data_IF_733106681371
#
_entry.id   IF_733106681371
#
_cell.length_a   1.000
_cell.length_b   1.000
_cell.length_c   1.000
_cell.angle_alpha   90.00
_cell.angle_beta   90.00
_cell.angle_gamma   90.00
#
_symmetry.space_group_name_H-M   'P 1'
#
loop_
_entity.id
_entity.type
_entity.pdbx_description
1 polymer ?
#
# COMPACT_ATOMS: atom_id res chain seq x y z
N UNK A 1 -43.39 -29.61 -35.87
CA UNK A 1 -42.60 -28.43 -36.42
C UNK A 1 -42.95 -27.14 -35.60
N UNK A 2 -43.82 -27.09 -34.90
CA UNK A 2 -44.53 -25.78 -34.09
C UNK A 2 -43.59 -25.43 -32.63
N UNK A 3 -43.28 -27.00 -32.22
CA UNK A 3 -42.68 -26.91 -30.74
C UNK A 3 -40.72 -26.30 -31.00
N UNK A 4 -40.52 -26.70 -31.79
CA UNK A 4 -38.84 -26.25 -32.62
C UNK A 4 -38.92 -24.83 -32.69
N UNK A 5 -39.61 -24.09 -33.80
CA UNK A 5 -39.55 -22.79 -33.83
C UNK A 5 -39.76 -22.08 -32.84
N UNK A 6 -41.01 -22.33 -31.85
CA UNK A 6 -41.22 -21.74 -30.67
C UNK A 6 -39.86 -21.67 -29.94
N UNK A 7 -39.16 -22.75 -29.36
CA UNK A 7 -37.99 -22.38 -28.71
C UNK A 7 -37.35 -21.93 -29.63
N UNK A 8 -36.47 -21.88 -30.82
CA UNK A 8 -35.31 -21.37 -31.18
C UNK A 8 -36.00 -18.98 -31.58
N UNK A 9 -36.97 -18.94 -31.19
CA UNK A 9 -37.59 -17.53 -31.16
C UNK A 9 -37.57 -17.09 -29.80
N UNK A 10 -37.81 -17.68 -28.79
CA UNK A 10 -37.44 -17.61 -27.38
C UNK A 10 -35.83 -17.56 -27.10
N UNK A 11 -35.31 -18.65 -27.34
CA UNK A 11 -33.39 -18.50 -27.56
C UNK A 11 -33.25 -17.23 -28.39
N UNK A 12 -33.73 -16.79 -29.26
CA UNK A 12 -33.10 -15.80 -30.31
C UNK A 12 -33.75 -14.16 -29.41
N UNK A 13 -35.09 -14.21 -28.65
CA UNK A 13 -35.23 -12.61 -28.13
C UNK A 13 -34.47 -12.86 -26.65
N UNK A 14 -34.01 -13.93 -26.17
CA UNK A 14 -33.37 -13.77 -24.78
C UNK A 14 -31.59 -13.68 -25.32
N UNK A 15 -31.34 -13.65 -26.61
CA UNK A 15 -29.86 -13.47 -26.65
C UNK A 15 -29.92 -11.66 -26.99
N UNK A 16 -30.80 -11.57 -28.00
CA UNK A 16 -31.08 -10.30 -28.12
C UNK A 16 -31.05 -9.59 -26.93
N UNK A 17 -31.67 -9.54 -25.63
CA UNK A 17 -31.87 -8.77 -24.48
C UNK A 17 -30.65 -9.03 -23.97
N UNK A 18 -29.75 -10.16 -24.31
CA UNK A 18 -28.76 -10.08 -23.15
C UNK A 18 -27.76 -8.85 -24.06
N UNK A 19 -27.69 -9.33 -25.26
CA UNK A 19 -26.95 -8.02 -26.19
C UNK A 19 -27.49 -6.67 -25.66
N UNK A 20 -28.39 -6.26 -25.42
CA UNK A 20 -29.04 -4.62 -25.30
C UNK A 20 -28.47 -4.75 -24.06
N UNK A 21 -28.50 -5.51 -22.68
CA UNK A 21 -28.37 -5.58 -21.34
C UNK A 21 -27.02 -4.85 -21.42
N UNK A 22 -26.49 -6.15 -21.70
CA UNK A 22 -24.73 -5.59 -21.83
C UNK A 22 -24.28 -4.42 -22.63
N UNK A 23 -24.96 -4.21 -23.67
CA UNK A 23 -24.19 -2.77 -24.22
C UNK A 23 -25.16 -1.86 -23.10
N UNK A 24 -26.04 -1.46 -22.75
CA UNK A 24 -26.13 -0.75 -21.90
C UNK A 24 -25.61 -1.07 -19.97
N UNK A 25 -25.15 -1.80 -20.16
CA UNK A 25 -24.17 -2.22 -18.73
C UNK A 25 -22.83 -1.06 -18.85
N UNK A 26 -22.37 -1.64 -20.56
CA UNK A 26 -20.92 -0.98 -20.54
C UNK A 26 -21.32 0.43 -20.57
N UNK A 27 -22.22 1.09 -21.02
CA UNK A 27 -21.70 2.24 -21.72
C UNK A 27 -22.40 3.20 -20.31
N UNK A 28 -23.31 3.25 -19.53
CA UNK A 28 -23.78 3.31 -18.39
C UNK A 28 -23.52 3.20 -16.90
N UNK A 29 -22.65 1.84 -17.07
CA UNK A 29 -21.62 1.91 -15.40
C UNK A 29 -22.57 1.22 -14.35
N UNK A 30 -24.05 0.98 -14.63
CA UNK A 30 -24.72 0.38 -13.71
C UNK A 30 -24.91 -1.08 -13.35
N UNK A 31 -24.65 -1.84 -12.18
CA UNK A 31 -25.17 -2.90 -12.27
C UNK A 31 -25.47 -3.03 -10.32
N UNK A 32 -26.73 -3.22 -9.85
CA UNK A 32 -26.65 -3.03 -9.00
C UNK A 32 -26.25 -4.40 -7.95
N UNK A 33 -25.51 -4.67 -7.03
CA UNK A 33 -24.89 -5.91 -6.48
C UNK A 33 -25.70 -6.66 -6.08
N UNK A 34 -26.76 -6.48 -6.13
CA UNK A 34 -28.01 -7.90 -6.04
C UNK A 34 -28.39 -8.63 -7.22
N UNK A 35 -27.87 -8.19 -8.35
CA UNK A 35 -27.84 -8.84 -9.79
C UNK A 35 -26.79 -10.00 -9.94
N UNK A 36 -25.73 -9.60 -9.54
CA UNK A 36 -24.47 -10.45 -9.32
C UNK A 36 -24.54 -11.59 -9.40
N UNK A 37 -24.96 -11.58 -7.82
CA UNK A 37 -25.08 -13.12 -6.86
C UNK A 37 -26.32 -13.83 -7.50
N UNK A 38 -27.05 -13.28 -8.58
CA UNK A 38 -28.37 -14.14 -8.99
C UNK A 38 -27.56 -15.05 -10.29
N UNK A 39 -27.12 -14.24 -11.27
CA UNK A 39 -26.07 -14.72 -12.41
C UNK A 39 -25.07 -15.88 -12.08
N UNK A 40 -24.31 -15.67 -11.42
CA UNK A 40 -23.41 -17.13 -10.40
C UNK A 40 -24.35 -17.70 -9.93
N UNK A 41 -25.42 -17.73 -9.42
CA UNK A 41 -26.09 -18.93 -8.51
C UNK A 41 -26.79 -19.73 -9.81
N UNK A 42 -26.89 -19.33 -10.54
CA UNK A 42 -27.61 -20.22 -11.77
C UNK A 42 -26.55 -20.76 -12.78
N UNK A 43 -25.60 -20.31 -12.98
CA UNK A 43 -24.21 -20.83 -13.58
C UNK A 43 -23.72 -21.62 -13.29
N UNK A 44 -23.80 -21.32 -11.95
CA UNK A 44 -23.43 -23.22 -11.12
C UNK A 44 -24.18 -24.30 -11.18
N UNK A 45 -25.61 -23.92 -11.21
CA UNK A 45 -26.91 -25.59 -11.40
C UNK A 45 -26.65 -25.30 -12.76
N UNK A 46 -26.12 -24.93 -13.71
CA UNK A 46 -26.12 -25.06 -15.08
C UNK A 46 -25.75 -26.24 -15.48
N UNK A 47 -23.88 -26.02 -14.57
CA UNK A 47 -22.27 -26.65 -15.41
C UNK A 47 -22.28 -28.09 -14.53
N UNK A 48 -23.02 -28.34 -13.72
CA UNK A 48 -22.40 -30.03 -12.91
C UNK A 48 -21.55 -30.16 -12.46
N UNK A 49 -20.50 -29.30 -12.36
CA UNK A 49 -19.22 -29.39 -11.62
C UNK A 49 -19.22 -29.67 -10.19
N UNK A 50 -19.12 -31.10 -10.26
CA UNK A 50 -19.11 -31.59 -8.29
C UNK A 50 -17.77 -31.74 -8.14
N UNK A 51 -16.79 -31.03 -8.43
CA UNK A 51 -15.83 -31.31 -7.69
C UNK A 51 -15.13 -29.78 -7.30
N UNK A 52 -15.40 -29.31 -6.31
CA UNK A 52 -14.92 -27.74 -5.71
C UNK A 52 -13.19 -28.48 -5.40
N UNK A 53 -12.34 -27.57 -5.99
CA UNK A 53 -10.97 -26.94 -5.89
C UNK A 53 -10.44 -27.24 -4.35
N UNK A 54 -9.51 -27.66 -3.96
CA UNK A 54 -9.18 -27.63 -2.59
C UNK A 54 -8.87 -26.49 -1.93
N UNK A 55 -9.81 -25.90 -1.46
CA UNK A 55 -9.69 -24.50 -0.47
C UNK A 55 -8.44 -24.12 -0.31
N UNK A 56 -7.39 -23.32 -0.93
CA UNK A 56 -6.60 -22.99 -0.27
C UNK A 56 -7.25 -21.90 1.36
N UNK A 57 -6.17 -22.19 2.64
CA UNK A 57 -6.91 -21.31 3.54
C UNK A 57 -7.02 -19.92 3.38
N UNK A 58 -8.42 -19.43 3.03
CA UNK A 58 -8.80 -18.22 3.03
C UNK A 58 -8.64 -17.90 4.49
N UNK A 59 -7.18 -17.22 5.39
CA UNK A 59 -6.82 -16.61 6.21
C UNK A 59 -8.10 -15.35 6.32
N UNK A 60 -9.14 -15.89 7.47
CA UNK A 60 -10.08 -14.75 7.94
C UNK A 60 -9.06 -13.23 8.58
N UNK A 61 -8.99 -12.67 7.46
CA UNK A 61 -8.27 -11.45 8.22
C UNK A 61 -9.05 -10.06 8.01
N UNK A 62 -10.63 -10.28 8.27
CA UNK A 62 -11.85 -9.17 8.94
C UNK A 62 -12.57 -10.01 9.43
N UNK A 63 -12.67 -11.10 10.05
CA UNK A 63 -13.99 -11.62 10.68
C UNK A 63 -14.71 -10.10 11.03
N UNK A 64 -15.93 -9.74 10.49
CA UNK A 64 -16.79 -8.91 11.36
C UNK A 64 -18.29 -10.40 12.26
N UNK A 65 -17.67 -10.74 12.86
CA UNK A 65 -18.66 -11.65 14.05
C UNK A 65 -19.44 -12.45 13.34
N UNK A 66 -19.46 -14.04 13.76
CA UNK A 66 -19.85 -14.46 15.30
C UNK A 66 -19.49 -15.75 15.26
N UNK A 67 -19.11 -15.87 16.69
CA UNK A 67 -19.55 -16.89 17.25
C UNK A 67 -18.85 -17.41 18.75
N UNK A 68 -20.16 -17.38 19.54
CA UNK A 68 -20.05 -17.29 20.87
C UNK A 68 -18.68 -17.65 21.41
N UNK A 69 -18.71 -16.58 22.95
CA UNK A 69 -18.02 -16.91 24.27
C UNK A 69 -16.62 -15.89 24.13
N UNK A 70 -16.46 -14.63 23.75
CA UNK A 70 -15.37 -13.60 24.52
C UNK A 70 -16.27 -12.22 25.05
N UNK A 71 -15.22 -11.81 25.88
CA UNK A 71 -16.21 -10.71 26.61
C UNK A 71 -16.09 -9.32 25.44
N UNK A 72 -16.64 -8.60 25.00
CA UNK A 72 -16.79 -8.41 23.72
C UNK A 72 -15.90 -7.01 23.02
N UNK A 73 -15.01 -6.52 24.26
CA UNK A 73 -15.35 -4.99 23.65
C UNK A 73 -13.45 -4.54 23.49
N UNK A 74 -12.61 -5.33 23.68
CA UNK A 74 -11.12 -5.42 23.80
C UNK A 74 -10.38 -6.01 22.70
N UNK A 75 -10.84 -7.43 22.07
CA UNK A 75 -10.32 -8.21 21.09
C UNK A 75 -10.84 -7.47 19.59
N UNK A 76 -11.46 -6.43 19.30
CA UNK A 76 -12.25 -5.70 18.36
C UNK A 76 -11.12 -4.94 17.77
N UNK A 77 -9.68 -4.16 18.19
CA UNK A 77 -8.60 -3.50 17.72
C UNK A 77 -7.69 -4.48 16.98
N UNK A 78 -8.02 -4.81 15.95
CA UNK A 78 -6.67 -5.55 15.03
C UNK A 78 -6.93 -4.75 13.99
N UNK A 79 -6.42 -3.66 13.66
CA UNK A 79 -5.87 -3.23 12.31
C UNK A 79 -4.35 -2.11 12.20
N UNK A 80 -3.23 -2.85 12.62
CA UNK A 80 -2.24 -2.37 12.38
C UNK A 80 -1.02 -3.34 12.50
N UNK A 81 -0.60 -3.47 11.28
CA UNK A 81 0.08 -4.78 10.63
C UNK A 81 -0.59 -5.61 9.65
N UNK A 82 0.59 -5.74 8.39
CA UNK A 82 0.40 -6.27 7.12
C UNK A 82 1.08 -8.01 8.14
N UNK A 83 0.44 -9.09 6.83
CA UNK A 83 1.08 -10.25 7.31
C UNK A 83 2.28 -10.25 6.76
N UNK A 84 3.28 -11.01 7.51
CA UNK A 84 4.63 -10.68 6.81
C UNK A 84 5.07 -12.32 5.97
N UNK A 85 3.60 -13.05 5.26
CA UNK A 85 3.54 -13.47 4.11
C UNK A 85 2.54 -14.19 3.71
N UNK A 86 1.85 -14.02 2.67
CA UNK A 86 0.39 -14.69 2.40
C UNK A 86 0.42 -15.63 0.89
N UNK A 87 1.09 -15.53 0.43
CA UNK A 87 1.29 -16.76 -1.36
C UNK A 87 2.40 -18.04 -0.96
N UNK A 88 1.57 -19.06 -1.66
CA UNK A 88 2.73 -19.82 -1.61
C UNK A 88 4.24 -19.30 -1.97
N UNK A 89 5.32 -19.72 -1.81
CA UNK A 89 6.53 -19.27 -2.70
C UNK A 89 7.13 -19.91 -4.03
N UNK A 90 7.38 -19.44 -4.90
CA UNK A 90 7.54 -19.79 -5.93
C UNK A 90 8.96 -20.46 -6.18
N UNK A 91 8.83 -21.63 -7.24
CA UNK A 91 10.40 -21.67 -7.68
C UNK A 91 11.31 -21.14 -8.27
N UNK A 92 11.06 -20.08 -8.72
CA UNK A 92 12.00 -19.25 -8.65
C UNK A 92 12.54 -17.88 -7.51
N UNK A 93 13.50 -17.58 -7.53
CA UNK A 93 13.85 -16.28 -6.84
C UNK A 93 14.57 -15.69 -7.11
N UNK A 94 14.74 -14.36 -6.74
CA UNK A 94 16.20 -13.69 -7.02
C UNK A 94 15.50 -12.07 -8.55
N UNK A 95 16.54 -11.97 -9.19
CA UNK A 95 16.12 -11.63 -10.62
C UNK A 95 16.11 -12.22 -11.81
N UNK A 96 14.67 -12.42 -11.67
CA UNK A 96 14.58 -13.26 -13.05
C UNK A 96 14.83 -12.14 -14.33
N UNK A 97 14.39 -11.24 -14.47
CA UNK A 97 14.55 -10.63 -15.86
C UNK A 97 15.14 -9.73 -15.55
N UNK A 98 16.03 -9.20 -16.32
CA UNK A 98 17.03 -7.84 -16.42
C UNK A 98 17.76 -7.31 -18.10
N UNK A 99 16.06 -6.52 -18.67
CA UNK A 99 16.99 -6.11 -19.68
C UNK A 99 17.45 -4.86 -19.36
N UNK A 100 18.72 -5.11 -20.24
CA UNK A 100 20.08 -3.93 -19.60
C UNK A 100 19.57 -2.71 -20.61
N UNK A 101 19.03 -2.53 -21.72
CA UNK A 101 18.70 -1.48 -22.58
C UNK A 101 17.38 -0.98 -22.04
N UNK A 102 16.67 -1.59 -21.15
CA UNK A 102 15.11 -0.42 -21.26
C UNK A 102 15.19 -0.48 -19.79
N UNK A 103 16.36 -1.28 -18.70
CA UNK A 103 15.92 -0.96 -16.97
C UNK A 103 16.65 0.09 -16.44
N UNK A 104 15.94 0.95 -15.80
CA UNK A 104 16.79 2.49 -15.65
C UNK A 104 18.14 1.45 -14.70
N UNK A 105 19.06 1.94 -14.94
CA UNK A 105 20.36 1.68 -13.59
C UNK A 105 20.09 2.05 -12.60
N UNK A 106 20.63 1.61 -12.16
CA UNK A 106 20.72 2.01 -10.03
C UNK A 106 20.91 1.13 -8.91
N UNK A 107 20.68 1.08 -7.72
CA UNK A 107 20.92 0.40 -6.93
C UNK A 107 19.35 -0.12 -6.35
N UNK A 108 18.90 -1.55 -5.33
CA UNK A 108 17.61 -1.97 -5.14
C UNK A 108 17.82 -1.82 -3.57
N UNK A 109 16.88 -0.93 -2.50
CA UNK A 109 16.71 -0.96 -1.31
C UNK A 109 15.28 -1.88 -1.00
N UNK A 110 15.50 -2.49 -0.29
CA UNK A 110 14.03 -3.35 -0.06
C UNK A 110 14.20 -3.63 1.39
N UNK A 111 13.01 -4.02 1.79
CA UNK A 111 12.43 -4.57 3.04
C UNK A 111 11.00 -5.65 3.17
N UNK A 112 11.36 -6.38 4.37
CA UNK A 112 10.29 -7.50 3.48
C UNK A 112 10.48 -8.69 5.45
N UNK A 113 9.04 -8.79 4.68
CA UNK A 113 8.23 -9.44 6.50
C UNK A 113 9.10 -10.61 7.02
N UNK A 114 10.22 -10.84 6.29
CA UNK A 114 10.91 -12.02 7.07
C UNK A 114 11.58 -11.49 8.40
N UNK A 115 12.13 -10.35 8.06
CA UNK A 115 13.20 -10.32 9.51
C UNK A 115 13.19 -9.13 9.32
N UNK A 116 13.74 -8.25 10.47
CA UNK A 116 14.11 -6.52 11.01
C UNK A 116 15.24 -6.58 10.10
N UNK A 117 15.38 -6.35 9.25
CA UNK A 117 16.28 -6.07 8.11
C UNK A 117 16.10 -5.43 7.07
N UNK A 118 17.16 -4.16 6.07
CA UNK A 118 16.69 -3.73 4.93
C UNK A 118 18.19 -4.52 4.44
N UNK A 119 17.68 -4.65 2.67
CA UNK A 119 18.36 -5.52 1.86
C UNK A 119 18.93 -4.37 0.66
N UNK A 120 20.65 -3.70 -0.07
CA UNK A 120 20.70 -3.24 -0.89
C UNK A 120 21.26 -4.10 -1.95
N UNK A 121 21.13 -4.07 -2.99
CA UNK A 121 21.44 -5.00 -3.81
C UNK A 121 21.43 -4.15 -5.29
N UNK A 122 22.47 -5.13 -6.16
CA UNK A 122 23.06 -4.35 -7.60
C UNK A 122 21.22 -4.40 -8.16
N UNK A 123 21.90 -4.48 -10.03
CA UNK A 123 20.74 -4.57 -10.73
C UNK A 123 20.58 -6.06 -11.26
N UNK A 124 21.60 -7.17 -10.60
CA UNK A 124 21.56 -8.21 -10.85
C UNK A 124 21.07 -9.23 -9.68
N UNK A 125 20.62 -8.85 -8.92
CA UNK A 125 19.94 -9.19 -7.45
C UNK A 125 21.70 -9.42 -6.89
N UNK A 126 23.15 -9.17 -6.51
CA UNK A 126 24.00 -9.56 -5.65
C UNK A 126 23.60 -8.44 -4.84
N UNK A 127 23.93 -9.07 -3.45
CA UNK A 127 23.53 -8.11 -2.12
C UNK A 127 24.98 -8.12 -2.03
N UNK A 128 24.74 -6.32 -1.44
CA UNK A 128 25.68 -5.34 -1.36
C UNK A 128 26.07 -4.91 -0.23
N UNK A 129 24.87 -4.89 1.06
CA UNK A 129 24.72 -4.69 1.88
C UNK A 129 23.48 -5.17 2.63
N UNK A 130 23.54 -4.97 3.96
CA UNK A 130 22.35 -5.19 4.45
C UNK A 130 22.47 -4.91 6.15
N UNK A 131 21.36 -4.10 6.42
CA UNK A 131 21.13 -3.42 7.65
C UNK A 131 20.62 -4.58 9.03
N UNK A 132 20.73 -4.51 10.15
CA UNK A 132 19.78 -5.30 11.06
C UNK A 132 19.57 -5.22 12.36
N UNK A 133 18.40 -4.93 13.06
CA UNK A 133 18.49 -4.75 14.06
C UNK A 133 17.43 -5.65 14.76
N UNK A 134 17.03 -6.44 15.77
CA UNK A 134 16.47 -7.12 16.57
C UNK A 134 15.62 -6.57 17.65
N UNK A 135 14.52 -6.03 17.63
CA UNK A 135 13.14 -5.50 17.94
C UNK A 135 13.98 -5.43 19.48
N UNK A 136 13.79 -6.71 20.10
CA UNK A 136 14.22 -6.69 21.76
C UNK A 136 15.74 -5.99 22.12
N UNK A 137 16.38 -5.61 21.05
CA UNK A 137 17.69 -5.13 21.43
C UNK A 137 17.73 -3.76 21.25
N UNK A 138 16.34 -2.52 20.87
CA UNK A 138 16.37 -1.75 21.35
C UNK A 138 15.28 -1.12 22.22
N UNK A 139 14.06 -2.19 22.45
CA UNK A 139 13.03 -1.80 23.17
C UNK A 139 12.36 -3.48 23.91
N UNK A 140 11.86 -3.35 25.13
CA UNK A 140 11.34 -4.42 25.92
C UNK A 140 10.05 -5.12 25.33
N UNK A 141 10.47 -6.37 24.59
CA UNK A 141 9.00 -7.01 23.98
C UNK A 141 7.47 -6.88 24.99
N UNK A 142 7.65 -6.77 25.99
CA UNK A 142 6.92 -6.32 27.04
C UNK A 142 6.09 -4.97 26.67
N UNK A 143 6.94 -3.90 26.06
CA UNK A 143 6.47 -2.77 25.52
C UNK A 143 5.65 -2.72 24.09
N UNK A 144 5.33 -3.91 23.99
CA UNK A 144 4.15 -3.44 22.73
C UNK A 144 3.30 -3.34 22.83
N UNK A 145 2.33 -2.23 21.86
CA UNK A 145 1.18 -1.77 22.70
C UNK A 145 0.13 -3.19 22.49
N UNK A 146 -1.19 -2.86 22.68
CA UNK A 146 -1.47 -4.47 22.88
C UNK A 146 -2.45 -4.34 21.56
N UNK A 147 -2.82 -3.32 20.71
CA UNK A 147 -3.30 -3.34 19.62
C UNK A 147 -2.38 -3.41 18.46
N UNK A 148 -1.22 -3.40 18.78
CA UNK A 148 0.06 -4.31 17.86
C UNK A 148 0.71 -5.78 17.39
N UNK A 149 0.13 -5.79 16.26
CA UNK A 149 0.35 -7.39 15.66
C UNK A 149 1.83 -7.94 16.61
N UNK A 150 2.05 -8.95 17.20
CA UNK A 150 3.28 -9.54 17.56
C UNK A 150 4.42 -9.73 16.64
N UNK A 151 3.47 -9.86 15.44
CA UNK A 151 4.70 -10.25 14.06
C UNK A 151 5.26 -8.87 13.81
N UNK A 152 5.00 -7.70 14.41
CA UNK A 152 5.06 -6.05 13.90
C UNK A 152 6.92 -6.14 14.90
N UNK A 153 6.86 -6.73 15.37
CA UNK A 153 8.48 -7.33 16.10
C UNK A 153 9.60 -8.18 15.27
N UNK A 154 9.17 -8.42 14.32
CA UNK A 154 10.15 -9.23 13.80
C UNK A 154 10.34 -9.20 12.13
N UNK A 155 9.61 -7.79 11.74
CA UNK A 155 10.42 -7.29 10.05
C UNK A 155 10.29 -5.46 10.67
N UNK A 156 10.88 -5.14 9.61
CA UNK A 156 10.73 -3.12 9.37
C UNK A 156 10.03 -3.40 8.22
N UNK A 157 8.92 -2.21 8.33
CA UNK A 157 8.23 -2.35 7.34
C UNK A 157 8.76 -1.09 6.16
N UNK A 158 9.38 -0.36 6.92
CA UNK A 158 9.79 0.72 5.35
C UNK A 158 11.41 0.60 6.11
N UNK A 159 12.38 1.53 5.47
CA UNK A 159 13.46 1.63 5.32
C UNK A 159 13.58 2.82 4.38
N UNK A 160 14.68 4.10 5.10
CA UNK A 160 15.03 5.54 4.38
C UNK A 160 16.85 5.30 4.70
N UNK A 161 17.53 4.92 3.35
CA UNK A 161 19.19 4.98 3.36
C UNK A 161 19.33 6.23 2.85
N UNK A 162 20.70 6.67 4.06
CA UNK A 162 21.08 8.15 3.86
C UNK A 162 22.01 8.00 3.12
N UNK A 163 22.72 8.95 2.16
CA UNK A 163 24.03 8.88 1.47
C UNK A 163 25.25 8.30 2.35
N UNK A 164 25.02 8.68 3.78
CA UNK A 164 26.35 8.45 4.78
C UNK A 164 26.21 6.49 5.07
N UNK A 165 25.13 6.03 4.46
CA UNK A 165 25.06 4.67 5.22
C UNK A 165 24.34 4.15 6.38
N UNK A 166 23.54 5.35 6.56
CA UNK A 166 22.61 5.41 8.07
C UNK A 166 21.45 5.17 7.40
N UNK A 167 20.59 3.81 8.06
CA UNK A 167 19.41 3.85 7.64
C UNK A 167 18.33 4.55 8.82
N UNK A 168 17.13 4.87 8.38
CA UNK A 168 16.43 4.69 9.16
C UNK A 168 15.28 3.53 9.06
N UNK A 169 14.54 2.85 10.54
CA UNK A 169 13.51 2.04 9.97
C UNK A 169 12.51 1.89 10.77
N UNK A 170 11.11 1.85 10.38
CA UNK A 170 9.85 1.65 11.13
C UNK A 170 9.77 -0.35 11.50
N UNK A 171 9.77 -0.13 13.02
CA UNK A 171 9.07 -1.35 13.65
C UNK A 171 7.38 -0.65 13.31
N UNK A 172 6.70 -1.66 12.49
CA UNK A 172 5.29 -0.87 12.75
C UNK A 172 4.02 -1.12 13.64
N UNK A 173 3.55 0.51 14.16
CA UNK A 173 2.71 0.59 15.29
C UNK A 173 3.38 0.96 16.39
N UNK A 174 4.82 1.05 16.05
CA UNK A 174 5.35 1.04 17.54
C UNK A 174 6.48 1.96 17.27
N UNK A 175 7.30 2.28 16.28
CA UNK A 175 8.63 3.20 16.42
C UNK A 175 9.53 3.20 15.54
N UNK A 176 10.36 4.18 15.05
CA UNK A 176 11.17 4.21 14.39
C UNK A 176 12.58 4.54 14.80
N UNK A 177 13.66 3.64 14.33
CA UNK A 177 15.26 3.12 14.92
C UNK A 177 15.23 4.17 13.49
N UNK A 178 16.98 4.65 14.02
CA UNK A 178 18.15 4.72 13.30
C UNK A 178 18.90 4.34 13.70
N UNK A 179 20.05 3.50 12.36
CA UNK A 179 21.63 2.75 12.61
C UNK A 179 22.08 3.40 11.77
N UNK A 180 23.30 3.14 12.31
CA UNK A 180 24.49 3.54 11.15
C UNK A 180 24.30 2.09 9.97
N UNK A 181 25.90 2.46 9.12
CA UNK A 181 26.06 1.41 8.15
C UNK A 181 26.62 -0.21 9.04
N UNK A 182 26.95 -0.21 10.24
CA UNK A 182 27.11 -1.16 10.83
C UNK A 182 26.27 -2.04 11.97
N UNK A 183 24.86 -1.45 11.16
CA UNK A 183 24.07 -1.62 12.10
C UNK A 183 23.63 -1.41 13.88
N UNK A 184 24.29 -0.59 14.11
CA UNK A 184 24.68 0.29 15.46
C UNK A 184 23.37 0.79 15.43
N UNK A 185 22.42 1.12 16.81
CA UNK A 185 21.81 2.18 17.13
C UNK A 185 22.69 3.29 17.25
N UNK A 186 22.13 4.15 16.50
CA UNK A 186 22.05 5.52 17.16
C UNK A 186 21.18 6.46 17.66
N UNK A 187 19.91 6.18 17.57
CA UNK A 187 18.24 6.91 18.28
C UNK A 187 17.56 5.54 17.91
N UNK A 188 16.70 5.77 18.89
CA UNK A 188 15.53 4.98 18.79
C UNK A 188 14.29 6.48 19.26
N UNK A 189 12.89 6.10 18.62
CA UNK A 189 11.80 7.28 18.08
C UNK A 189 10.63 6.22 18.47
N UNK A 190 9.85 6.37 20.41
CA UNK A 190 8.82 5.76 20.05
C UNK A 190 7.69 6.38 20.31
N UNK A 191 6.93 6.85 19.20
CA UNK A 191 5.80 7.58 18.82
C UNK A 191 4.77 6.87 17.83
N UNK A 192 4.52 5.15 17.98
CA UNK A 192 3.74 4.70 17.17
C UNK A 192 3.72 4.27 15.48
N UNK A 193 5.12 4.67 15.05
CA UNK A 193 5.36 4.94 14.08
C UNK A 193 4.97 3.35 12.87
N UNK A 194 4.42 4.13 11.69
CA UNK A 194 3.58 2.56 11.15
C UNK A 194 3.81 3.14 9.28
N UNK A 195 3.83 2.64 8.19
CA UNK A 195 3.90 2.53 7.09
C UNK A 195 4.60 3.63 6.27
N UNK A 196 5.05 4.65 6.73
CA UNK A 196 5.62 5.76 5.86
C UNK A 196 6.69 6.73 6.92
N UNK A 197 7.81 7.06 6.46
CA UNK A 197 8.36 8.35 6.53
C UNK A 197 9.19 9.29 5.10
N UNK A 198 9.40 10.41 5.64
CA UNK A 198 9.76 11.01 4.60
C UNK A 198 10.89 12.39 5.04
N UNK A 199 11.72 12.41 4.30
CA UNK A 199 12.87 13.22 5.00
C UNK A 199 13.37 14.27 3.61
N UNK A 200 13.17 15.35 4.45
CA UNK A 200 13.36 16.70 3.76
C UNK A 200 14.84 16.83 3.32
N UNK A 201 15.37 17.91 2.61
CA UNK A 201 16.71 18.38 2.81
C UNK A 201 17.23 18.86 4.20
N UNK A 202 16.28 19.44 4.11
CA UNK A 202 16.69 20.11 5.61
C UNK A 202 17.32 19.33 6.84
N UNK A 203 16.78 17.83 6.78
CA UNK A 203 17.32 16.87 7.88
C UNK A 203 15.75 16.80 8.82
N UNK A 204 14.51 17.23 8.71
CA UNK A 204 13.62 16.95 9.68
C UNK A 204 13.13 15.59 8.94
N UNK A 205 12.13 14.98 9.69
CA UNK A 205 11.86 13.57 9.40
C UNK A 205 10.50 13.93 9.37
N UNK A 206 9.20 13.28 8.53
CA UNK A 206 8.37 13.22 8.44
C UNK A 206 7.53 11.67 8.98
N UNK A 207 6.66 11.55 9.36
CA UNK A 207 6.62 9.93 9.98
C UNK A 207 5.17 9.96 10.38
N UNK A 208 4.56 9.04 9.94
CA UNK A 208 3.22 8.65 10.19
C UNK A 208 3.24 8.25 11.21
N UNK A 209 1.94 7.90 12.60
CA UNK A 209 2.29 7.63 13.38
C UNK A 209 0.46 7.19 14.04
N UNK A 210 0.45 6.45 15.07
CA UNK A 210 -0.88 6.21 15.37
C UNK A 210 -1.07 6.08 16.90
N UNK A 211 -2.26 6.42 17.64
CA UNK A 211 -2.45 6.21 18.77
C UNK A 211 -3.99 5.64 19.25
N UNK A 212 -4.10 5.37 20.04
CA UNK A 212 -5.36 5.00 20.44
C UNK A 212 -6.02 6.56 21.15
N UNK A 213 -7.57 6.80 20.52
CA UNK A 213 -7.98 8.45 21.36
C UNK A 213 -9.10 7.67 21.43
N UNK A 214 -9.74 8.54 21.96
CA UNK A 214 -11.63 8.96 22.11
C UNK A 214 -12.02 9.96 21.70
N UNK A 215 -12.26 10.75 20.82
CA UNK A 215 -12.28 11.83 20.49
C UNK A 215 -13.77 12.22 20.92
N UNK A 216 -14.01 13.20 21.86
CA UNK A 216 -15.39 13.73 22.29
C UNK A 216 -15.95 14.05 21.81
N UNK A 217 -16.04 14.24 20.37
CA UNK A 217 -17.10 14.91 19.29
C UNK A 217 -17.51 13.31 18.35
N UNK A 218 -16.95 12.28 18.67
CA UNK A 218 -17.35 11.04 18.00
C UNK A 218 -18.05 10.40 19.62
N UNK A 219 -19.09 10.21 19.44
CA UNK A 219 -20.33 9.80 20.70
C UNK A 219 -19.14 8.38 20.78
N UNK A 220 -18.25 7.72 21.07
CA UNK A 220 -17.67 6.58 20.98
C UNK A 220 -17.33 5.70 21.90
N UNK A 221 -18.43 4.57 21.86
CA UNK A 221 -18.32 3.75 23.12
C UNK A 221 -16.98 2.97 23.36
N UNK A 222 -16.36 3.11 22.03
CA UNK A 222 -14.91 2.50 22.10
C UNK A 222 -13.93 3.38 21.63
N UNK A 223 -12.25 3.21 22.14
CA UNK A 223 -11.05 3.94 21.68
C UNK A 223 -10.89 3.58 19.98
N UNK A 224 -10.42 4.52 19.58
CA UNK A 224 -9.99 4.32 18.09
C UNK A 224 -8.64 4.52 17.51
N UNK A 225 -8.33 4.43 16.51
CA UNK A 225 -6.97 4.69 16.18
C UNK A 225 -7.39 5.61 15.41
N UNK A 226 -6.59 6.97 15.66
CA UNK A 226 -6.24 8.16 14.78
C UNK A 226 -4.72 7.99 14.70
N UNK A 227 -4.73 8.53 13.25
CA UNK A 227 -3.17 8.19 12.48
C UNK A 227 -2.55 10.18 12.59
N UNK A 228 -1.46 9.95 12.90
CA UNK A 228 -0.87 11.72 12.85
C UNK A 228 0.59 11.87 11.96
N UNK A 229 0.36 12.90 11.83
CA UNK A 229 1.75 13.05 11.19
C UNK A 229 2.94 13.63 12.12
N UNK A 230 3.76 12.88 12.57
CA UNK A 230 5.11 13.41 13.83
C UNK A 230 6.00 13.96 12.84
N UNK A 231 6.35 15.15 13.06
CA UNK A 231 7.30 15.85 12.76
C UNK A 231 8.72 15.93 13.32
N UNK A 232 9.89 14.85 13.01
CA UNK A 232 11.20 15.07 13.99
C UNK A 232 12.15 16.00 13.78
N UNK A 233 13.30 16.45 14.74
CA UNK A 233 14.70 16.60 13.61
C UNK A 233 15.80 15.70 13.82
N UNK A 234 16.91 15.72 13.05
CA UNK A 234 17.72 14.46 12.82
C UNK A 234 18.16 13.81 13.58
N UNK A 235 17.60 14.14 14.98
CA UNK A 235 18.12 13.44 16.07
C UNK A 235 16.88 12.79 16.91
N UNK A 236 16.15 12.61 16.09
CA UNK A 236 14.88 11.68 16.45
C UNK A 236 13.98 12.52 17.58
N UNK A 237 14.32 14.01 17.85
CA UNK A 237 13.45 14.65 18.92
C UNK A 237 11.84 15.29 18.12
N UNK A 238 10.96 14.77 18.54
CA UNK A 238 9.72 15.57 18.23
C UNK A 238 9.18 17.32 18.28
N UNK A 239 9.10 17.85 16.83
CA UNK A 239 9.05 19.24 16.58
C UNK A 239 7.68 19.30 17.01
N UNK A 240 6.67 18.76 16.43
CA UNK A 240 5.00 18.85 16.29
C UNK A 240 4.61 17.54 15.70
N UNK A 241 3.13 17.34 16.31
CA UNK A 241 2.30 16.50 16.17
C UNK A 241 0.96 17.01 15.15
N UNK A 242 0.20 16.49 14.32
CA UNK A 242 -0.68 16.91 13.61
C UNK A 242 -1.62 15.59 13.65
N UNK A 243 -2.69 15.58 14.15
CA UNK A 243 -3.83 15.01 14.14
C UNK A 243 -4.42 15.01 12.43
N UNK A 244 -4.61 13.63 11.76
CA UNK A 244 -5.33 13.46 10.54
C UNK A 244 -6.73 13.57 10.59
N UNK A 245 -7.47 13.02 11.60
CA UNK A 245 -8.77 13.05 11.77
C UNK A 245 -9.15 14.79 12.82
N UNK A 246 -8.36 15.32 13.10
CA UNK A 246 -8.66 16.97 13.33
C UNK A 246 -8.49 17.64 11.77
N UNK A 247 -7.46 17.67 11.27
CA UNK A 247 -7.13 18.11 9.88
C UNK A 247 -8.62 18.03 8.80
N UNK A 248 -9.10 16.62 9.05
CA UNK A 248 -10.13 16.39 8.22
C UNK A 248 -11.57 17.18 8.90
N UNK A 249 -11.86 17.04 10.02
CA UNK A 249 -12.72 17.74 10.89
C UNK A 249 -13.08 19.52 10.70
N UNK A 250 -11.75 20.22 10.43
CA UNK A 250 -11.77 21.59 10.47
C UNK A 250 -11.40 21.58 9.12
N UNK A 251 -11.39 21.19 8.24
CA UNK A 251 -11.73 21.31 6.93
C UNK A 251 -13.07 21.08 6.29
N UNK A 252 -13.32 21.88 4.84
CA UNK A 252 -14.90 21.31 4.14
C UNK A 252 -14.99 19.92 3.67
N UNK A 253 -13.99 19.23 3.82
CA UNK A 253 -14.26 17.84 3.75
C UNK A 253 -14.30 16.95 4.98
N UNK A 254 -14.80 17.44 6.52
CA UNK A 254 -15.45 16.90 7.88
C UNK A 254 -16.52 16.17 6.98
N UNK A 255 -17.29 16.37 5.73
CA UNK A 255 -18.38 15.33 5.80
C UNK A 255 -17.99 14.04 4.83
N UNK A 256 -16.88 13.60 5.01
CA UNK A 256 -15.93 12.76 4.60
C UNK A 256 -16.00 11.55 5.57
N UNK A 257 -16.01 12.14 6.80
CA UNK A 257 -15.69 11.31 8.09
C UNK A 257 -16.85 10.43 8.16
N UNK A 258 -18.00 10.94 7.72
CA UNK A 258 -19.41 10.49 7.97
C UNK A 258 -19.24 8.81 7.13
N UNK A 259 -17.93 8.24 6.05
CA UNK A 259 -18.32 7.50 5.97
C UNK A 259 -17.39 6.34 6.54
N UNK A 260 -16.34 6.45 7.72
CA UNK A 260 -15.83 5.61 8.62
C UNK A 260 -16.06 4.97 9.06
N UNK A 261 -15.60 4.05 9.13
CA UNK A 261 -15.76 2.90 10.52
C UNK A 261 -16.06 2.96 11.78
N UNK A 262 -16.89 2.59 12.29
CA UNK A 262 -17.43 2.73 13.55
C UNK A 262 -16.41 2.26 14.95
N UNK A 263 -15.40 1.31 14.38
CA UNK A 263 -14.70 1.29 15.12
C UNK A 263 -12.95 0.82 14.62
N UNK A 264 -12.06 0.44 15.70
CA UNK A 264 -10.80 0.13 14.69
C UNK A 264 -9.89 1.43 14.25
N UNK A 265 -9.17 1.40 13.30
CA UNK A 265 -8.70 2.24 12.71
C UNK A 265 -9.39 2.76 11.82
N UNK A 266 -9.45 4.38 11.46
CA UNK A 266 -10.48 4.93 11.10
C UNK A 266 -9.85 5.40 9.63
N UNK A 267 -8.91 6.04 9.51
CA UNK A 267 -8.55 6.33 8.34
C UNK A 267 -7.72 5.66 7.63
N UNK A 268 -6.75 5.17 8.15
CA UNK A 268 -5.71 3.58 7.62
C UNK A 268 -4.98 4.58 6.84
N UNK A 269 -3.74 6.19 7.04
CA UNK A 269 -3.43 6.99 6.79
C UNK A 269 -2.02 5.74 6.48
N UNK A 270 -1.74 5.97 5.24
CA UNK A 270 -0.37 5.01 4.76
C UNK A 270 0.36 4.91 3.56
N UNK A 271 0.82 6.32 3.33
CA UNK A 271 1.81 7.13 2.24
C UNK A 271 1.75 8.88 2.98
N UNK A 272 2.97 9.14 3.22
CA UNK A 272 3.37 10.42 3.31
C UNK A 272 4.15 10.82 2.16
N UNK A 273 3.55 12.25 1.72
CA UNK A 273 5.37 12.54 1.29
C UNK A 273 5.04 14.27 0.96
N UNK A 274 6.07 14.80 1.55
CA UNK A 274 6.64 16.50 1.38
C UNK A 274 6.11 17.13 0.08
N UNK A 275 5.14 18.20 -0.52
CA UNK A 275 5.35 18.55 -1.25
C UNK A 275 6.47 19.75 -0.99
N UNK A 276 7.34 19.83 -2.46
CA UNK A 276 8.31 20.63 -2.45
C UNK A 276 8.41 22.18 -2.95
N UNK A 277 6.97 22.20 -3.25
CA UNK A 277 6.57 23.31 -3.72
C UNK A 277 6.35 23.43 -5.78
N UNK A 278 6.69 22.49 -6.55
CA UNK A 278 7.18 22.70 -8.05
C UNK A 278 6.12 22.94 -8.34
N UNK A 279 5.35 22.28 -8.15
CA UNK A 279 3.78 21.93 -9.00
C UNK A 279 2.77 23.16 -8.37
N UNK A 280 2.98 24.70 -8.63
CA UNK A 280 2.18 26.00 -8.48
C UNK A 280 0.94 25.94 -8.95
N UNK A 281 1.48 25.32 -10.39
CA UNK A 281 0.14 25.24 -11.52
C UNK A 281 -1.28 24.45 -10.45
N UNK A 282 -0.87 23.40 -9.72
CA UNK A 282 -2.13 22.44 -9.20
C UNK A 282 -3.04 23.44 -8.50
N UNK A 283 -2.77 24.71 -7.99
CA UNK A 283 -3.24 25.64 -6.74
C UNK A 283 -2.52 25.37 -5.21
N UNK A 284 -3.20 26.56 -4.46
CA UNK A 284 -2.71 26.62 -3.29
C UNK A 284 -2.17 25.43 -2.36
N UNK A 285 -3.28 24.53 -2.63
CA UNK A 285 -2.87 23.03 -1.91
C UNK A 285 -1.66 22.34 -1.70
N UNK A 286 -0.93 22.44 -3.12
CA UNK A 286 -0.02 22.13 -3.36
C UNK A 286 1.51 22.91 -3.19
N UNK A 287 1.43 23.41 -2.45
CA UNK A 287 2.26 24.41 -1.87
C UNK A 287 3.16 23.65 -1.18
N UNK A 288 4.87 24.42 -0.97
CA UNK A 288 5.76 23.85 -0.57
C UNK A 288 5.23 23.12 0.96
N UNK A 289 6.07 22.40 1.28
CA UNK A 289 5.44 22.06 3.08
C UNK A 289 4.49 21.25 3.67
N UNK A 290 3.37 20.92 2.84
CA UNK A 290 2.08 20.52 2.55
C UNK A 290 2.34 19.22 2.30
N UNK A 291 1.17 18.26 2.67
CA UNK A 291 1.96 16.76 2.88
C UNK A 291 1.03 15.82 1.93
N UNK A 292 1.47 15.32 0.76
CA UNK A 292 0.00 14.46 0.10
C UNK A 292 0.12 13.21 0.90
N UNK A 293 -1.33 13.02 0.74
CA UNK A 293 -1.29 11.48 1.71
C UNK A 293 -2.78 10.59 1.06
N UNK A 294 -2.24 9.46 1.10
CA UNK A 294 -3.47 8.04 0.76
C UNK A 294 -4.12 7.75 2.34
N UNK A 295 -5.28 8.04 2.73
CA UNK A 295 -6.16 8.03 3.34
C UNK A 295 -7.08 6.58 3.12
N UNK A 296 -6.53 5.23 3.38
CA UNK A 296 -7.12 3.89 2.80
C UNK A 296 -8.90 4.16 3.11
N UNK A 297 -8.93 4.10 4.43
CA UNK A 297 -10.23 4.30 4.98
C UNK A 297 -11.36 4.91 4.29
N UNK A 298 -10.90 6.23 3.61
CA UNK A 298 -11.80 7.45 2.64
C UNK A 298 -11.57 6.77 1.00
N UNK A 299 -11.07 5.55 0.83
CA UNK A 299 -10.19 5.69 -0.77
C UNK A 299 -10.08 7.10 -1.16
N UNK A 300 -9.15 7.76 -0.76
CA UNK A 300 -8.86 8.63 -1.11
C UNK A 300 -7.46 9.55 -0.95
N UNK A 301 -7.26 10.11 -1.67
CA UNK A 301 -5.52 10.81 -1.71
C UNK A 301 -5.97 12.41 -1.40
N UNK A 302 -5.44 12.83 -0.31
CA UNK A 302 -5.69 14.37 -0.06
C UNK A 302 -4.24 14.86 0.12
N UNK A 303 -4.06 16.36 0.29
CA UNK A 303 -3.37 17.24 0.65
C UNK A 303 -3.47 17.60 1.74
N UNK A 304 -2.52 17.69 3.27
CA UNK A 304 -2.68 18.48 4.73
C UNK A 304 -1.85 19.29 4.60
N UNK A 305 -2.77 20.44 4.85
CA UNK A 305 -1.51 21.66 5.25
C UNK A 305 -1.56 21.34 7.15
N UNK A 306 -0.25 21.56 6.91
CA UNK A 306 0.34 20.39 7.97
C UNK A 306 0.48 22.45 9.52
N UNK A 307 0.87 23.50 8.56
CA UNK A 307 0.51 24.51 9.23
C UNK A 307 -0.99 25.47 9.93
N UNK A 308 -1.92 25.28 9.01
CA UNK A 308 -3.40 25.20 9.17
C UNK A 308 -3.93 24.42 9.91
N UNK A 309 -3.54 22.94 9.71
CA UNK A 309 -4.16 21.63 10.48
C UNK A 309 -5.91 21.22 9.78
N UNK A 310 -5.20 21.36 8.30
CA UNK A 310 -6.54 21.40 7.64
C UNK A 310 -6.47 20.20 6.54
N UNK A 311 -7.60 20.21 5.81
CA UNK A 311 -7.13 19.44 4.23
C UNK A 311 -7.57 20.84 3.41
N UNK A 312 -6.87 21.40 2.50
CA UNK A 312 -7.40 21.83 1.61
C UNK A 312 -7.79 20.93 0.07
N UNK A 313 -7.18 19.74 -0.27
CA UNK A 313 -7.76 19.41 -1.58
C UNK A 313 -8.24 17.65 -1.35
N UNK A 314 -9.07 17.30 -1.83
CA UNK A 314 -9.38 15.40 -1.89
C UNK A 314 -9.34 15.27 -2.93
N UNK A 315 -9.39 13.78 -3.49
CA UNK A 315 -9.78 13.34 -4.48
C UNK A 315 -9.83 11.81 -3.96
N UNK A 316 -11.18 10.89 -4.56
CA UNK A 316 -11.41 9.90 -3.85
C UNK A 316 -12.64 9.33 -5.31
N UNK A 317 -12.81 7.67 -5.51
CA UNK A 317 -13.92 7.31 -6.15
C UNK A 317 -12.99 6.62 -7.60
N UNK A 318 -11.94 6.67 -8.08
CA UNK A 318 -11.23 6.37 -8.84
C UNK A 318 -10.31 5.12 -8.84
N UNK A 319 -10.56 5.01 -7.77
CA UNK A 319 -9.40 3.59 -6.58
C UNK A 319 -10.39 3.26 -5.43
N UNK A 320 -9.81 1.71 -4.73
CA UNK A 320 -10.11 1.12 -3.88
C UNK A 320 -8.75 0.68 -2.40
N UNK A 321 -9.06 1.25 -2.13
CA UNK A 321 -7.73 0.43 -0.56
C UNK A 321 -6.61 0.51 -1.35
N UNK A 322 -6.44 1.96 -1.64
CA UNK A 322 -4.93 2.59 -2.47
C UNK A 322 -3.59 2.58 -1.40
N UNK A 323 -2.57 2.99 -2.22
CA UNK A 323 -1.60 3.25 -1.78
C UNK A 323 -0.31 4.04 -2.52
N UNK A 324 0.06 4.85 -1.71
CA UNK A 324 1.80 5.41 -2.18
C UNK A 324 1.24 6.20 -3.45
N UNK A 325 0.64 7.36 -3.33
CA UNK A 325 0.07 8.22 -3.90
C UNK A 325 2.01 9.02 -4.13
N UNK A 326 1.95 9.67 -5.46
CA UNK A 326 3.65 10.33 -5.84
C UNK A 326 3.40 11.19 -6.77
N UNK A 327 3.26 12.75 -6.68
CA UNK A 327 2.96 13.86 -7.25
C UNK A 327 4.39 13.68 -8.24
N UNK A 328 4.30 13.48 -9.48
CA UNK A 328 5.21 13.80 -10.47
C UNK A 328 5.32 14.99 -10.64
N UNK A 329 6.50 14.92 -11.57
CA UNK A 329 7.33 16.66 -12.14
C UNK A 329 6.31 17.26 -13.21
N UNK A 330 5.42 16.17 -13.98
CA UNK A 330 4.55 16.49 -15.24
C UNK A 330 3.21 17.51 -14.32
N UNK A 331 2.98 16.89 -13.08
CA UNK A 331 2.01 18.02 -11.87
C UNK A 331 0.73 16.20 -11.97
N UNK A 332 0.87 15.42 -12.93
CA UNK A 332 0.18 14.31 -12.64
C UNK A 332 0.54 13.46 -11.09
N UNK A 333 -0.75 12.11 -10.67
CA UNK A 333 -0.45 12.00 -9.11
C UNK A 333 -0.80 10.66 -9.60
N UNK A 334 0.74 9.37 -9.64
CA UNK A 334 0.76 8.01 -9.95
C UNK A 334 -0.17 7.67 -8.73
N UNK A 335 -0.88 6.38 -8.81
CA UNK A 335 -1.70 5.91 -7.66
C UNK A 335 -1.25 4.00 -7.93
N UNK A 336 -1.24 3.64 -6.50
CA UNK A 336 -1.28 1.91 -6.56
C UNK A 336 -2.59 1.72 -5.70
N UNK A 337 -2.92 1.15 -6.95
CA UNK A 337 -4.78 1.16 -6.65
C UNK A 337 -5.11 -0.23 -6.40
N UNK A 338 -5.18 -0.94 -4.90
CA UNK A 338 -5.27 -2.22 -4.90
C UNK A 338 -6.23 -3.67 -5.17
N UNK A 339 -7.60 -2.57 -5.40
CA UNK A 339 -9.13 -3.27 -5.50
C UNK A 339 -10.16 -2.86 -5.97
N UNK A 340 -9.79 -1.45 -6.87
CA UNK A 340 -10.72 -0.83 -7.61
C UNK A 340 -11.09 -1.10 -9.19
N UNK A 341 -10.11 -2.34 -9.66
CA UNK A 341 -10.45 -3.05 -10.46
C UNK A 341 -11.02 -4.42 -10.29
N UNK A 342 -10.75 -4.42 -9.01
CA UNK A 342 -11.99 -6.20 -8.61
C UNK A 342 -11.00 -7.58 -8.57
N UNK A 343 -10.37 -7.61 -9.79
CA UNK A 343 -9.91 -8.64 -10.22
C UNK A 343 -8.24 -8.97 -10.16
N UNK A 344 -8.17 -7.36 -10.08
CA UNK A 344 -6.13 -7.62 -10.15
C UNK A 344 -6.11 -5.75 -9.40
N UNK A 345 -5.05 -5.69 -9.42
CA UNK A 345 -4.42 -4.52 -8.71
C UNK A 345 -3.83 -3.88 -10.25
N UNK A 346 -3.87 -1.84 -9.71
CA UNK A 346 -3.53 -1.27 -10.55
C UNK A 346 -2.65 -0.33 -10.34
N UNK A 347 -1.58 0.42 -11.08
CA UNK A 347 -0.71 1.34 -10.96
C UNK A 347 -2.10 2.82 -12.02
N UNK A 348 -2.57 3.69 -11.67
CA UNK A 348 -2.88 4.70 -12.14
C UNK A 348 -1.95 6.16 -12.42
N UNK A 349 -2.00 6.41 -13.33
CA UNK A 349 -1.19 7.92 -13.40
C UNK A 349 -2.28 9.01 -14.10
N UNK A 350 -2.99 10.06 -13.09
CA UNK A 350 -4.23 10.29 -12.99
C UNK A 350 -3.61 12.15 -12.83
N UNK A 351 -4.74 13.00 -13.92
CA UNK A 351 -4.27 13.97 -13.90
C UNK A 351 -5.08 14.92 -12.53
N UNK A 352 -5.08 15.47 -11.82
CA UNK A 352 -5.54 16.26 -10.44
C UNK A 352 -6.61 16.93 -10.31
N UNK A 353 -6.72 17.34 -11.69
CA UNK A 353 -7.32 18.86 -11.96
C UNK A 353 -8.61 18.48 -13.08
N UNK A 354 -8.12 17.52 -14.12
CA UNK A 354 -9.15 17.09 -14.80
C UNK A 354 -10.03 15.16 -14.63
N UNK A 355 -9.21 15.03 -13.98
CA UNK A 355 -9.48 13.78 -13.21
C UNK A 355 -8.99 12.63 -14.37
N UNK A 356 -8.71 12.81 -15.45
CA UNK A 356 -8.72 12.32 -16.41
C UNK A 356 -7.45 10.96 -15.99
N UNK A 357 -7.75 9.37 -16.20
CA UNK A 357 -6.50 8.69 -16.17
C UNK A 357 -5.41 8.77 -17.46
N UNK A 358 -4.51 9.47 -17.47
CA UNK A 358 -3.38 9.22 -18.40
C UNK A 358 -2.44 8.61 -19.10
N UNK A 359 -2.16 7.26 -17.92
CA UNK A 359 -1.49 5.79 -18.05
C UNK A 359 -2.15 5.35 -16.86
N UNK A 360 -2.15 4.03 -16.78
CA UNK A 360 -2.45 2.69 -16.17
C UNK A 360 -1.52 1.25 -16.85
N UNK A 361 -1.29 0.45 -15.48
CA UNK A 361 -0.67 -0.64 -15.65
C UNK A 361 -1.26 -1.64 -14.69
N UNK A 362 -2.33 -2.95 -15.09
CA UNK A 362 -1.76 -3.14 -16.59
C UNK A 362 -2.59 -2.58 -17.20
N UNK A 363 -2.86 -2.35 -18.37
CA UNK A 363 -3.29 -2.18 -19.64
C UNK A 363 -4.26 -3.08 -20.25
N UNK A 364 -4.60 -3.08 -21.36
CA UNK A 364 -5.70 -3.90 -21.90
C UNK A 364 -4.29 -5.02 -22.60
N UNK A 365 -4.81 -6.08 -21.82
CA UNK A 365 -4.05 -7.58 -23.15
C UNK A 365 -3.06 -7.66 -22.16
N UNK A 366 -2.48 -7.09 -21.45
CA UNK A 366 -1.06 -6.76 -20.58
C UNK A 366 -1.23 -7.99 -18.80
N UNK A 367 -0.03 -8.51 -18.74
CA UNK A 367 -0.23 -9.63 -17.47
C UNK A 367 -0.88 -8.72 -16.25
N UNK A 368 -1.98 -9.05 -15.51
CA UNK A 368 -2.41 -8.62 -14.17
C UNK A 368 -1.39 -9.03 -12.80
N UNK A 369 -1.08 -8.13 -12.15
CA UNK A 369 -0.59 -8.59 -11.24
C UNK A 369 -1.54 -8.27 -9.92
N UNK A 370 -1.66 -8.69 -8.65
CA UNK A 370 -2.86 -8.33 -7.91
C UNK A 370 -1.76 -8.21 -6.17
N UNK A 371 -1.76 -7.44 -5.47
CA UNK A 371 -1.82 -7.09 -4.04
C UNK A 371 -2.51 -6.44 -3.05
N UNK A 372 -3.65 -7.29 -2.25
CA UNK A 372 -4.54 -6.65 -1.79
C UNK A 372 -4.75 -6.32 -0.82
N UNK A 373 -3.33 -5.75 -0.49
CA UNK A 373 -2.94 -4.94 0.85
C UNK A 373 -1.43 -4.53 0.28
N UNK A 374 -0.84 -3.13 0.63
CA UNK A 374 0.72 -2.62 0.39
C UNK A 374 0.95 -2.70 -0.87
N UNK A 375 1.58 -3.09 -1.50
CA UNK A 375 2.27 -2.39 -2.80
C UNK A 375 3.06 -0.95 -3.01
N UNK A 376 3.79 -0.22 -3.38
CA UNK A 376 3.78 0.61 -3.76
C UNK A 376 4.56 1.02 -5.48
N UNK A 377 4.17 1.98 -5.99
CA UNK A 377 4.45 2.35 -7.14
C UNK A 377 5.17 3.70 -7.42
N UNK A 378 6.74 3.54 -8.07
CA UNK A 378 7.40 5.06 -8.30
C UNK A 378 7.71 5.31 -9.46
N UNK A 379 7.58 6.51 -10.30
CA UNK A 379 7.97 7.22 -11.34
C UNK A 379 9.82 6.62 -11.49
N UNK A 380 10.45 6.07 -12.25
CA UNK A 380 11.92 6.15 -12.12
C UNK A 380 12.53 7.39 -13.51
N UNK A 381 13.27 7.88 -13.39
CA UNK A 381 14.27 8.95 -14.14
C UNK A 381 13.96 8.21 -15.45
N UNK A 382 14.36 7.45 -15.93
CA UNK A 382 14.00 7.45 -17.94
C UNK A 382 12.63 7.05 -18.10
N UNK A 383 11.58 7.52 -17.28
CA UNK A 383 10.22 7.57 -17.42
C UNK A 383 9.52 5.97 -17.22
N UNK A 384 10.13 4.76 -17.23
CA UNK A 384 9.60 3.49 -16.12
C UNK A 384 9.19 3.61 -14.76
N UNK A 385 8.17 2.62 -14.59
CA UNK A 385 7.62 2.40 -13.32
C UNK A 385 7.97 1.38 -12.19
N UNK A 386 8.97 1.55 -11.02
CA UNK A 386 8.92 0.58 -10.33
C UNK A 386 7.92 0.26 -9.66
N UNK A 387 7.45 -1.19 -9.95
CA UNK A 387 6.17 -1.72 -8.64
C UNK A 387 6.99 -2.54 -8.04
N UNK A 388 6.08 -2.81 -6.87
CA UNK A 388 5.63 -3.95 -5.74
C UNK A 388 4.83 -4.21 -5.53
N UNK A 389 4.62 -5.36 -6.00
CA UNK A 389 3.50 -6.61 -6.17
C UNK A 389 3.98 -7.51 -4.98
N UNK A 390 3.33 -6.47 -2.92
CA UNK A 390 3.95 -7.11 -2.28
C UNK A 390 3.09 -8.53 -1.59
N UNK A 391 2.27 -8.76 -1.99
CA UNK A 391 1.80 -10.14 -1.41
C UNK A 391 2.84 -11.40 -2.32
N UNK A 392 2.53 -10.97 -3.10
CA UNK A 392 3.37 -12.34 -4.10
C UNK A 392 5.35 -12.55 -3.94
N UNK A 393 5.86 -11.08 -3.09
CA UNK A 393 7.11 -11.35 -3.01
C UNK A 393 7.62 -10.41 -4.00
N UNK A 394 6.91 -9.81 -5.16
CA UNK A 394 7.88 -9.77 -6.79
C UNK A 394 7.35 -7.96 -6.43
N UNK A 395 9.01 -7.79 -7.60
CA UNK A 395 9.13 -6.69 -8.00
C UNK A 395 8.74 -6.20 -9.36
N UNK A 396 8.32 -4.95 -9.99
CA UNK A 396 9.14 -5.17 -11.45
C UNK A 396 8.93 -3.94 -11.99
N UNK A 397 10.06 -3.35 -13.21
CA UNK A 397 9.85 -2.29 -13.73
C UNK A 397 9.36 -2.34 -15.06
N UNK A 398 8.60 -1.27 -15.14
CA UNK A 398 7.31 -1.49 -16.60
C UNK A 398 7.59 -0.10 -17.40
N UNK A 399 8.19 -0.26 -18.49
CA UNK A 399 8.47 0.96 -19.50
C UNK A 399 6.95 1.48 -19.41
N UNK A 400 6.64 2.83 -20.49
CA UNK A 400 5.23 3.32 -20.84
C UNK A 400 4.89 3.12 -21.64
N UNK A 401 5.27 1.87 -22.68
CA UNK A 401 4.67 0.77 -23.53
C UNK A 401 4.28 -0.27 -22.83
N UNK A 402 4.49 -0.58 -21.50
CA UNK A 402 3.87 -1.84 -21.16
C UNK A 402 4.76 -2.87 -21.20
N UNK A 403 6.09 -3.22 -21.16
CA UNK A 403 7.16 -3.70 -21.12
C UNK A 403 7.70 -3.85 -19.93
N UNK A 404 7.35 -5.28 -19.63
CA UNK A 404 8.85 -5.06 -18.07
C UNK A 404 9.92 -5.41 -18.46
N UNK A 405 10.71 -4.37 -18.11
CA UNK A 405 12.18 -4.21 -18.21
C UNK A 405 13.14 -5.03 -17.00
N UNK A 406 12.80 -4.76 -16.08
CA UNK A 406 13.04 -5.91 -14.91
C UNK A 406 12.64 -6.73 -14.42
N UNK A 407 12.43 -7.66 -13.19
CA UNK A 407 11.59 -8.33 -12.12
C UNK A 407 12.58 -9.10 -11.49
N UNK A 408 12.37 -8.69 -9.98
CA UNK A 408 12.74 -9.41 -9.20
C UNK A 408 11.68 -10.49 -8.14
N UNK A 409 11.90 -11.57 -7.73
CA UNK A 409 11.24 -11.94 -6.77
C UNK A 409 11.79 -12.54 -5.39
N UNK A 410 11.18 -11.92 -4.73
CA UNK A 410 11.90 -11.98 -2.71
C UNK A 410 12.49 -13.66 -2.71
N UNK A 411 13.60 -13.93 -2.36
CA UNK A 411 14.32 -15.17 -2.17
C UNK A 411 13.56 -15.81 -0.93
N UNK A 412 13.25 -14.83 -0.05
CA UNK A 412 13.04 -15.12 1.58
C UNK A 412 11.92 -15.66 1.86
N UNK A 413 11.48 -16.90 2.41
CA UNK A 413 10.28 -17.06 2.94
C UNK A 413 10.04 -17.82 4.38
N UNK A 414 8.56 -17.92 4.55
CA UNK A 414 8.57 -18.16 5.98
C UNK A 414 7.60 -19.52 6.27
N UNK A 415 8.37 -20.81 6.66
CA UNK A 415 7.02 -21.60 6.85
C UNK A 415 5.74 -21.45 8.06
N UNK A 416 4.52 -21.25 7.56
CA UNK A 416 3.47 -21.10 8.15
C UNK A 416 2.21 -22.44 7.97
N UNK A 417 1.86 -22.91 8.83
CA UNK A 417 0.59 -23.91 9.52
C UNK A 417 1.35 -25.41 8.04
N UNK A 418 2.84 -25.24 8.10
CA UNK A 418 3.72 -26.83 7.12
C UNK A 418 3.29 -25.72 5.90
N UNK A 419 3.11 -24.96 5.28
CA UNK A 419 2.85 -24.22 3.98
C UNK A 419 3.72 -23.51 4.16
N UNK A 420 5.04 -23.29 2.49
CA UNK A 420 6.09 -22.52 2.19
C UNK A 420 5.65 -21.27 1.92
N UNK A 421 5.58 -20.43 2.58
CA UNK A 421 5.31 -19.02 2.13
C UNK A 421 6.06 -17.98 1.52
N UNK A 422 5.98 -17.34 0.43
CA UNK A 422 7.21 -16.16 0.08
C UNK A 422 6.59 -14.75 1.18
N UNK A 423 7.89 -14.05 1.49
CA UNK A 423 7.95 -13.30 2.67
C UNK A 423 7.50 -12.24 1.50
N UNK A 424 6.63 -11.45 2.29
CA UNK A 424 6.10 -10.63 1.80
C UNK A 424 7.05 -9.17 1.48
N UNK A 425 6.72 -8.47 0.34
CA UNK A 425 7.75 -8.18 0.05
C UNK A 425 7.06 -6.24 -0.02
N UNK A 426 7.96 -5.48 1.19
CA UNK A 426 6.73 -4.46 1.68
C UNK A 426 7.02 -3.26 0.83
N UNK A 427 8.35 -2.73 0.05
CA UNK A 427 9.15 -1.80 -0.87
C UNK A 427 10.38 -2.33 -1.52
N UNK A 428 10.24 -1.64 -2.41
CA UNK A 428 11.71 -1.48 -3.69
C UNK A 428 11.62 -0.37 -3.57
N UNK A 429 12.98 0.18 -3.33
CA UNK A 429 13.13 1.53 -3.91
C UNK A 429 14.42 1.62 -4.99
N UNK A 430 14.31 1.77 -6.28
CA UNK A 430 15.75 2.48 -7.01
C UNK A 430 16.34 3.66 -6.44
N UNK A 431 17.73 3.51 -6.07
CA UNK A 431 18.92 4.70 -5.64
C UNK A 431 19.38 4.86 -6.95
N UNK A 432 19.83 5.84 -7.07
CA UNK A 432 21.04 6.32 -8.02
C UNK A 432 22.23 5.12 -7.90
N UNK A 433 23.39 4.81 -9.07
CA UNK A 433 24.00 4.13 -8.95
C UNK A 433 25.44 4.02 -7.89
N UNK A 434 25.74 5.77 -8.01
CA UNK A 434 26.58 6.44 -7.30
C UNK A 434 26.29 6.44 -6.05
N UNK A 435 24.59 6.38 -5.30
CA UNK A 435 24.47 6.77 -3.69
C UNK A 435 25.25 6.23 -2.76
N UNK A 436 25.44 5.09 -2.65
CA UNK A 436 26.57 4.68 -1.68
C UNK A 436 28.04 4.55 -1.94
N UNK A 437 28.74 5.25 -2.91
CA UNK A 437 30.00 4.92 -3.77
C UNK A 437 31.07 5.79 -2.28
N UNK A 438 30.88 6.43 -1.79
CA UNK A 438 31.08 7.34 -0.59
C UNK A 438 31.93 5.98 0.51
N UNK A 439 31.28 5.05 0.96
CA UNK A 439 31.04 4.27 1.84
C UNK A 439 31.22 2.62 1.71
N UNK A 440 30.39 2.08 0.44
CA UNK A 440 30.16 0.99 -0.38
C UNK A 440 31.20 0.39 -0.39
N UNK A 441 32.00 -0.55 -0.57
CA UNK A 441 33.57 -0.97 -0.83
C UNK A 441 33.28 -1.15 -2.71
N UNK A 442 34.20 -0.65 -3.54
CA UNK A 442 34.44 -1.18 -4.37
C UNK A 442 34.01 -2.34 -5.03
N UNK A 443 33.84 -3.13 -5.90
CA UNK A 443 33.28 -4.41 -6.28
C UNK A 443 34.61 -5.24 -6.70
#
# INVERSE_FOLDING_TARGET
MGKRIAIAFLVGVALAAAFVLGYMSHRNGLIPLTWRSMVRETASKLLGNNQAPAATPRGDMFPLRTAATATPDDEAILSIGYLQASKPATETSGVTLHDTDLASKGLNLYTSGHAPEAVLMDMDGRVLHTWRREFASVWPVSSRPDYVREASLQYWRRAYLYPNGDLLAIFEGIGLIKVDKDSNLLWSYRGGCHHDVFMTPSGDIYVLTSELVQPSWLQAEYRYIDNSIAVLDAKGQEKKRVSMLDCFRNSAYAPLLKRLPKEGDLLHVNTLTVLSGSHTNLGPAFAAGNVLVSVLGLDAVAVIDIERQTVPWVMTGMWHAQHQPELLDNGNILVFDNRGAVTHSRVLEVNPLTQEVVWQYPGDGDPPFYSEWCGSSARLPNGNTLITETDNGRALEVTPDHRIAWEFVNPNQLTENGATLVAALFEVVRLPEDYCASWLPKP
#
